data_IF_284774652081
#
_entry.id   IF_284774652081
#
_cell.length_a   1.000
_cell.length_b   1.000
_cell.length_c   1.000
_cell.angle_alpha   90.00
_cell.angle_beta   90.00
_cell.angle_gamma   90.00
#
_symmetry.space_group_name_H-M   'P 1'
#
loop_
_entity.id
_entity.type
_entity.pdbx_description
1 polymer ?
#
# COMPACT_ATOMS: atom_id res chain seq x y z
N UNK A 1 3.51 -10.88 20.55
CA UNK A 1 3.44 -10.46 18.69
C UNK A 1 3.48 -8.74 19.15
N UNK A 2 4.74 -7.64 18.72
CA UNK A 2 4.40 -6.41 18.76
C UNK A 2 2.92 -5.77 17.94
N UNK A 3 2.58 -4.45 18.66
CA UNK A 3 1.11 -4.74 18.13
C UNK A 3 1.39 -3.39 16.73
N UNK A 4 2.46 -3.11 16.12
CA UNK A 4 3.05 -2.24 15.09
C UNK A 4 2.88 -2.33 13.95
N UNK A 5 3.05 -3.87 13.57
CA UNK A 5 3.12 -4.53 11.78
C UNK A 5 2.26 -4.02 10.55
N UNK A 6 1.80 -3.01 10.56
CA UNK A 6 0.08 -2.71 10.25
C UNK A 6 0.19 -2.06 8.59
N UNK A 7 1.04 -0.91 8.60
CA UNK A 7 1.28 -0.55 6.90
C UNK A 7 2.93 -1.22 6.45
N UNK A 8 3.17 -1.71 7.21
CA UNK A 8 5.08 -2.58 7.02
C UNK A 8 4.69 -4.09 6.25
N UNK A 9 3.31 -4.61 6.47
CA UNK A 9 3.23 -5.27 5.45
C UNK A 9 3.25 -4.77 3.83
N UNK A 10 2.72 -3.62 3.87
CA UNK A 10 2.72 -2.76 2.48
C UNK A 10 4.14 -2.64 1.92
N UNK A 11 4.83 -1.76 3.01
CA UNK A 11 6.29 -1.89 2.08
C UNK A 11 6.92 -3.14 2.28
N UNK A 12 6.54 -4.20 2.87
CA UNK A 12 7.53 -5.62 2.71
C UNK A 12 6.67 -5.91 1.03
N UNK A 13 5.59 -5.73 0.55
CA UNK A 13 4.92 -6.29 -0.91
C UNK A 13 5.59 -5.19 -1.75
N UNK A 14 5.55 -3.69 -1.38
CA UNK A 14 6.73 -2.92 -2.33
C UNK A 14 7.78 -3.72 -2.48
N UNK A 15 8.20 -3.85 -1.91
CA UNK A 15 9.97 -4.12 -1.75
C UNK A 15 9.55 -5.56 -2.86
N UNK A 16 8.91 -6.62 -2.47
CA UNK A 16 8.63 -7.56 -3.27
C UNK A 16 8.43 -6.93 -4.83
N UNK A 17 7.56 -6.15 -4.74
CA UNK A 17 7.50 -5.91 -6.53
C UNK A 17 8.71 -5.38 -7.00
N UNK A 18 9.29 -4.44 -6.40
CA UNK A 18 10.62 -3.88 -7.17
C UNK A 18 11.53 -4.61 -7.18
N UNK A 19 11.54 -5.81 -6.51
CA UNK A 19 12.24 -7.12 -6.86
C UNK A 19 12.20 -8.24 -7.77
N UNK A 20 10.69 -7.82 -8.21
CA UNK A 20 10.34 -9.53 -8.90
C UNK A 20 11.07 -9.97 -10.13
N UNK A 21 11.88 -9.05 -10.71
CA UNK A 21 13.23 -9.30 -11.49
C UNK A 21 13.82 -10.54 -11.14
N UNK A 22 14.04 -10.49 -9.57
CA UNK A 22 14.60 -11.62 -8.95
C UNK A 22 13.96 -12.60 -8.01
N UNK A 23 12.84 -11.88 -7.39
CA UNK A 23 11.89 -12.66 -6.27
C UNK A 23 10.94 -12.82 -7.33
N UNK A 24 10.41 -14.28 -7.67
CA UNK A 24 9.77 -15.13 -8.81
C UNK A 24 8.45 -15.28 -7.98
N UNK A 25 8.61 -15.59 -6.45
CA UNK A 25 7.80 -16.40 -5.66
C UNK A 25 8.09 -16.21 -4.63
N UNK A 26 6.86 -15.19 -3.34
CA UNK A 26 6.87 -15.22 -2.08
C UNK A 26 5.54 -15.63 -1.55
N UNK A 27 5.48 -16.36 -0.48
CA UNK A 27 4.56 -16.81 0.40
C UNK A 27 4.05 -15.80 1.45
N UNK A 28 3.24 -15.23 1.84
CA UNK A 28 2.77 -14.84 3.45
C UNK A 28 2.91 -16.07 4.07
N UNK A 29 3.34 -15.98 5.46
CA UNK A 29 3.75 -17.14 5.81
C UNK A 29 3.02 -16.50 7.53
N UNK A 30 0.98 -16.39 7.76
CA UNK A 30 0.09 -18.03 7.13
C UNK A 30 -0.47 -17.38 7.10
N UNK A 31 -1.32 -17.78 6.04
CA UNK A 31 -3.08 -17.31 5.83
C UNK A 31 -4.10 -17.67 6.96
N UNK A 32 -3.83 -18.07 7.70
CA UNK A 32 -5.17 -18.05 8.34
C UNK A 32 -4.87 -18.66 9.96
N UNK A 33 -5.30 -17.87 11.02
CA UNK A 33 -5.10 -17.75 12.61
C UNK A 33 -3.67 -17.66 12.93
N UNK A 34 -2.83 -17.82 12.40
CA UNK A 34 -1.27 -18.12 12.90
C UNK A 34 -0.29 -17.49 12.53
N UNK A 35 -0.39 -15.71 12.85
CA UNK A 35 0.75 -14.82 12.08
C UNK A 35 0.04 -14.51 11.28
N UNK A 36 -1.63 -14.55 10.84
CA UNK A 36 -2.44 -14.53 9.34
C UNK A 36 -2.98 -13.35 9.28
N UNK A 37 -3.15 -12.76 7.83
CA UNK A 37 -4.46 -11.91 8.11
C UNK A 37 -5.75 -12.13 7.80
N UNK A 38 -6.11 -13.29 8.06
CA UNK A 38 -7.53 -14.14 8.58
C UNK A 38 -7.44 -14.48 10.13
N UNK A 39 -8.04 -14.19 10.61
CA UNK A 39 -8.43 -15.18 12.06
C UNK A 39 -10.05 -15.78 11.55
N UNK A 40 -10.12 -17.04 11.90
CA UNK A 40 -11.53 -17.91 12.39
C UNK A 40 -11.95 -17.75 13.57
N UNK A 41 -12.69 -18.16 13.87
CA UNK A 41 -13.67 -18.99 15.47
C UNK A 41 -14.95 -19.54 14.47
N UNK A 42 -15.47 -20.06 15.61
CA UNK A 42 -16.90 -21.35 15.50
C UNK A 42 -17.91 -20.21 14.64
N UNK A 43 -17.58 -19.06 14.76
CA UNK A 43 -19.34 -17.88 14.25
C UNK A 43 -18.50 -17.55 13.17
N UNK A 44 -17.30 -16.89 12.43
CA UNK A 44 -17.27 -16.41 11.76
C UNK A 44 -15.49 -16.16 10.99
N UNK A 45 -15.15 -14.84 10.06
CA UNK A 45 -14.07 -14.53 9.78
C UNK A 45 -14.07 -13.34 10.06
N UNK A 46 -12.27 -12.86 10.53
CA UNK A 46 -12.12 -11.77 10.81
C UNK A 46 -11.05 -11.35 10.29
N UNK A 47 -10.92 -9.72 9.39
CA UNK A 47 -10.07 -9.46 8.56
C UNK A 47 -8.96 -9.09 9.71
N UNK A 48 -8.00 -9.31 9.65
CA UNK A 48 -6.59 -8.62 10.36
C UNK A 48 -6.24 -7.18 9.41
N UNK A 49 -5.72 -6.09 9.98
CA UNK A 49 -5.20 -5.37 9.59
C UNK A 49 -3.89 -5.05 7.94
N UNK A 50 -3.76 -6.50 8.10
CA UNK A 50 -2.23 -6.79 7.16
C UNK A 50 -3.16 -7.36 5.67
N UNK A 51 -4.25 -7.69 6.60
CA UNK A 51 -5.11 -8.60 5.05
C UNK A 51 -5.37 -7.51 3.76
N UNK A 52 -5.43 -5.72 3.88
CA UNK A 52 -6.00 -4.98 3.36
C UNK A 52 -4.92 -4.90 2.01
N UNK A 53 -3.36 -4.94 2.73
CA UNK A 53 -1.63 -4.26 1.77
C UNK A 53 -1.78 -5.60 0.94
N UNK A 54 -1.98 -6.60 1.41
CA UNK A 54 -1.84 -8.04 0.45
C UNK A 54 -2.96 -8.00 -0.45
N UNK A 55 -4.08 -8.08 0.34
CA UNK A 55 -5.42 -7.64 -0.85
C UNK A 55 -5.22 -7.35 -2.09
N UNK A 56 -4.99 -6.24 -1.81
CA UNK A 56 -4.57 -4.56 -3.14
C UNK A 56 -3.59 -5.33 -3.73
N UNK A 57 -2.76 -6.08 -3.53
CA UNK A 57 -1.60 -6.38 -4.24
C UNK A 57 -1.65 -7.53 -5.05
N UNK A 58 -2.44 -7.91 -4.20
CA UNK A 58 -3.45 -9.52 -5.42
C UNK A 58 -4.67 -8.50 -6.84
N UNK A 59 -5.22 -7.87 -6.00
CA UNK A 59 -5.96 -7.43 -7.12
C UNK A 59 -5.79 -6.79 -7.88
N UNK A 60 -4.36 -5.67 -7.91
CA UNK A 60 -4.33 -4.34 -8.99
C UNK A 60 -3.22 -4.33 -8.82
N UNK A 61 -1.80 -4.99 -8.22
CA UNK A 61 -0.50 -5.49 -8.97
C UNK A 61 -0.18 -6.45 -10.20
N UNK A 62 -0.84 -5.45 -10.99
CA UNK A 62 -0.97 -6.88 -12.86
C UNK A 62 -0.07 -6.03 -13.74
N UNK A 63 0.28 -6.96 -14.71
CA UNK A 63 1.65 -6.45 -15.63
C UNK A 63 2.66 -6.54 -15.33
N UNK A 64 3.88 -5.53 -15.68
CA UNK A 64 4.85 -5.05 -15.67
C UNK A 64 4.96 -4.16 -14.42
N UNK A 65 6.05 -4.93 -13.38
CA UNK A 65 6.38 -3.52 -12.68
C UNK A 65 7.38 -2.47 -12.93
N UNK A 66 6.69 -1.28 -12.63
CA UNK A 66 7.45 0.25 -13.36
C UNK A 66 8.66 0.33 -12.57
N UNK A 67 9.80 0.74 -12.99
CA UNK A 67 11.26 1.24 -12.72
C UNK A 67 11.13 2.58 -12.34
N UNK A 68 10.24 3.30 -11.07
CA UNK A 68 10.05 3.80 -10.26
C UNK A 68 11.66 4.72 -9.20
N UNK A 69 11.93 5.70 -9.36
CA UNK A 69 12.80 6.51 -9.07
C UNK A 69 12.00 7.81 -7.86
N UNK A 70 11.58 6.91 -6.52
CA UNK A 70 11.02 8.00 -6.08
C UNK A 70 12.09 8.64 -5.08
N UNK A 71 11.71 10.18 -5.60
CA UNK A 71 13.07 11.44 -4.69
C UNK A 71 11.60 11.12 -2.95
N UNK A 72 12.56 11.18 -2.13
CA UNK A 72 11.52 11.63 -0.59
C UNK A 72 13.03 11.90 0.47
N UNK A 73 12.69 12.75 1.10
CA UNK A 73 12.83 13.32 2.16
C UNK A 73 13.57 11.71 3.00
N UNK A 74 14.45 11.58 4.41
CA UNK A 74 14.54 11.03 4.57
C UNK A 74 14.51 10.73 6.17
N UNK A 75 14.77 10.07 7.06
CA UNK A 75 14.80 10.15 8.65
C UNK A 75 16.11 9.11 8.87
N UNK A 76 16.62 9.42 9.68
CA UNK A 76 17.83 8.16 10.63
C UNK A 76 16.91 7.33 10.96
N UNK A 77 17.52 6.29 11.10
CA UNK A 77 16.80 4.60 12.03
C UNK A 77 18.22 3.83 11.97
N UNK A 78 19.01 4.17 13.61
CA UNK A 78 19.97 3.35 13.79
C UNK A 78 19.56 1.87 13.95
N UNK A 79 20.44 1.15 13.73
CA UNK A 79 21.85 1.33 12.65
C UNK A 79 21.29 1.28 11.50
N UNK A 80 20.25 1.28 10.74
CA UNK A 80 19.91 0.80 9.41
C UNK A 80 20.46 2.22 8.44
N UNK A 81 20.44 3.20 8.93
CA UNK A 81 21.16 4.90 8.29
C UNK A 81 19.33 5.76 7.67
N UNK A 82 19.97 6.39 7.09
CA UNK A 82 18.53 7.02 6.20
C UNK A 82 17.92 5.87 5.42
N UNK A 83 16.09 6.42 6.10
CA UNK A 83 15.14 5.50 5.71
C UNK A 83 13.94 6.34 4.74
N UNK A 84 13.79 6.69 3.56
CA UNK A 84 12.72 7.74 2.75
C UNK A 84 11.40 7.39 3.94
N UNK A 85 11.04 8.68 3.70
CA UNK A 85 9.46 8.65 4.56
C UNK A 85 8.25 7.90 3.16
N UNK A 86 8.30 8.21 1.81
CA UNK A 86 7.88 7.64 1.59
C UNK A 86 8.46 6.05 0.18
N UNK A 87 7.03 4.98 -0.01
CA UNK A 87 7.60 4.13 -0.22
C UNK A 87 7.11 3.81 -1.50
N UNK A 88 6.95 3.70 -2.78
CA UNK A 88 6.04 3.72 -4.06
C UNK A 88 6.89 2.12 -4.51
N UNK A 89 5.65 1.57 -5.18
CA UNK A 89 5.87 0.53 -6.22
C UNK A 89 4.64 0.88 -7.13
N UNK A 90 4.49 0.63 -8.60
CA UNK A 90 4.14 0.88 -9.80
C UNK A 90 3.98 -0.01 -10.48
N UNK A 91 2.95 -0.87 -10.81
CA UNK A 91 2.71 -1.95 -11.92
C UNK A 91 2.16 -1.24 -13.44
N UNK A 92 2.15 -2.21 -14.58
CA UNK A 92 1.30 -1.02 -15.57
C UNK A 92 0.79 -2.82 -16.47
N UNK A 93 -0.54 -2.83 -16.54
CA UNK A 93 -1.21 -3.54 -17.04
C UNK A 93 -0.84 -3.55 -18.84
N UNK A 94 -0.41 -4.19 -19.68
CA UNK A 94 -0.26 -3.73 -21.34
C UNK A 94 -2.12 -4.65 -21.99
N UNK A 95 -2.03 -5.11 -21.18
CA UNK A 95 -3.40 -5.51 -21.88
C UNK A 95 -4.74 -4.95 -21.41
N UNK A 96 -5.04 -4.15 -20.54
CA UNK A 96 -5.88 -3.49 -20.04
C UNK A 96 -5.76 -1.60 -19.70
N UNK A 97 -4.36 -1.47 -20.38
CA UNK A 97 -3.42 -0.24 -20.35
C UNK A 97 -3.53 0.65 -18.49
N UNK A 98 -4.03 -0.40 -17.57
CA UNK A 98 -4.46 0.24 -16.30
C UNK A 98 -3.03 0.11 -15.64
N UNK A 99 -2.77 1.82 -15.22
CA UNK A 99 -1.56 1.90 -13.79
C UNK A 99 -1.71 1.69 -12.64
N UNK A 100 -1.26 1.20 -11.93
CA UNK A 100 -1.39 0.68 -10.27
C UNK A 100 -0.42 1.30 -9.18
N UNK A 101 -0.65 1.93 -8.63
CA UNK A 101 0.29 2.51 -7.47
C UNK A 101 0.09 2.20 -6.18
N UNK A 102 1.22 1.54 -5.57
CA UNK A 102 1.03 1.28 -4.20
C UNK A 102 1.67 2.34 -3.17
N UNK A 103 1.12 2.86 -2.35
CA UNK A 103 1.68 4.10 -1.59
C UNK A 103 1.87 3.87 -0.33
N UNK A 104 3.23 3.82 0.28
CA UNK A 104 3.27 4.18 2.09
C UNK A 104 4.28 5.53 2.44
N UNK A 105 3.29 5.94 3.63
CA UNK A 105 4.13 6.95 4.03
C UNK A 105 4.16 6.82 5.05
N UNK A 106 5.44 6.63 5.58
CA UNK A 106 6.18 6.12 7.09
C UNK A 106 5.83 7.49 8.09
N UNK A 107 5.77 8.44 7.51
CA UNK A 107 5.89 9.52 8.49
C UNK A 107 4.51 9.71 9.40
N UNK A 108 4.97 9.61 11.06
CA UNK A 108 4.02 9.17 11.88
C UNK A 108 2.86 10.39 12.04
N UNK A 109 3.80 11.58 11.57
CA UNK A 109 2.55 12.54 12.51
C UNK A 109 2.22 13.68 11.04
N UNK A 110 2.77 13.86 9.75
CA UNK A 110 2.93 14.80 8.72
C UNK A 110 2.28 13.66 7.27
N UNK A 111 1.05 14.39 6.97
CA UNK A 111 0.83 14.20 5.80
C UNK A 111 1.96 14.58 4.58
N UNK A 112 2.40 13.69 3.06
CA UNK A 112 3.07 13.95 2.51
C UNK A 112 2.80 13.89 1.14
N UNK A 113 3.18 14.56 0.15
CA UNK A 113 2.49 15.17 -0.84
C UNK A 113 3.69 14.27 -1.72
N UNK A 114 2.89 12.66 -2.73
CA UNK A 114 3.28 12.54 -3.73
C UNK A 114 3.24 12.94 -4.97
N UNK A 115 4.22 13.41 -6.11
CA UNK A 115 4.07 13.78 -7.36
C UNK A 115 4.17 12.75 -8.04
N UNK A 116 3.65 12.24 -8.92
CA UNK A 116 3.90 11.56 -10.55
C UNK A 116 3.63 11.93 -11.32
N UNK A 117 4.45 12.11 -12.11
CA UNK A 117 4.58 12.30 -13.59
C UNK A 117 4.17 11.39 -14.82
N UNK A 118 3.26 11.36 -15.46
CA UNK A 118 3.11 10.39 -16.50
C UNK A 118 3.82 11.02 -17.81
N UNK A 119 5.23 10.12 -17.99
CA UNK A 119 5.94 10.22 -19.36
C UNK A 119 4.58 10.36 -20.62
N UNK A 120 4.49 9.00 -20.72
CA UNK A 120 3.69 9.01 -22.21
C UNK A 120 2.54 9.04 -22.33
N UNK A 121 1.63 8.32 -21.60
CA UNK A 121 0.23 8.63 -21.97
C UNK A 121 -0.35 8.83 -20.50
N UNK A 122 -0.87 10.35 -20.13
CA UNK A 122 -1.57 10.39 -18.93
C UNK A 122 -3.11 9.50 -18.52
N UNK A 123 -3.18 9.03 -17.33
CA UNK A 123 -4.56 8.82 -17.27
C UNK A 123 -5.18 9.03 -17.64
N UNK A 124 -6.80 9.08 -18.11
CA UNK A 124 -8.17 9.49 -17.82
C UNK A 124 -9.06 9.25 -16.98
N UNK A 125 -9.26 8.33 -16.21
CA UNK A 125 -9.82 8.06 -14.89
C UNK A 125 -9.02 7.20 -14.08
N UNK A 126 -9.38 7.56 -13.24
CA UNK A 126 -9.18 6.84 -11.89
C UNK A 126 -10.44 5.93 -11.56
N UNK A 127 -9.85 4.29 -11.56
CA UNK A 127 -10.78 3.15 -11.62
C UNK A 127 -11.13 2.74 -9.77
N UNK A 128 -9.96 3.17 -9.08
CA UNK A 128 -10.01 2.85 -7.83
C UNK A 128 -8.68 3.78 -6.81
N UNK A 129 -9.46 4.26 -5.47
CA UNK A 129 -8.41 5.05 -4.88
C UNK A 129 -8.69 5.05 -2.86
N UNK A 130 -8.38 4.05 -2.59
CA UNK A 130 -8.21 3.96 -0.80
C UNK A 130 -6.95 4.05 -0.84
N UNK A 131 -7.29 4.30 0.94
CA UNK A 131 -6.09 4.80 1.76
C UNK A 131 -6.36 3.53 3.11
N UNK A 132 -5.52 2.89 3.58
CA UNK A 132 -5.19 2.49 5.02
C UNK A 132 -4.91 3.25 6.05
N UNK A 133 -5.12 4.14 7.02
CA UNK A 133 -4.79 4.44 8.05
C UNK A 133 -6.02 4.97 9.46
N UNK A 134 -5.42 5.65 10.46
CA UNK A 134 -5.91 5.53 11.39
C UNK A 134 -5.14 6.11 12.81
N UNK A 135 -5.78 7.21 13.06
CA UNK A 135 -5.27 7.63 14.23
C UNK A 135 -4.39 6.78 15.60
N UNK A 136 -4.41 5.28 15.78
CA UNK A 136 -4.29 5.12 16.64
C UNK A 136 -3.22 3.64 16.46
N UNK A 137 -1.88 4.26 16.06
CA UNK A 137 -1.01 2.42 15.89
C UNK A 137 -1.02 1.52 16.21
N UNK A 138 -1.80 1.02 17.29
CA UNK A 138 -1.79 0.29 18.01
C UNK A 138 -3.95 -0.52 18.08
N UNK A 139 -4.76 0.28 17.64
CA UNK A 139 -5.49 -0.08 16.57
C UNK A 139 -6.03 -1.49 16.31
N UNK A 140 -6.34 -2.82 16.57
CA UNK A 140 -6.39 -3.74 16.04
C UNK A 140 -8.06 -4.16 15.76
N UNK A 141 -8.20 -5.19 14.97
CA UNK A 141 -9.44 -5.60 14.36
C UNK A 141 -9.52 -7.09 15.33
N UNK A 142 -10.77 -7.08 16.03
CA UNK A 142 -11.17 -8.08 17.01
C UNK A 142 -12.85 -8.74 16.91
N UNK A 143 -13.04 -9.90 17.21
CA UNK A 143 -14.43 -10.43 16.84
C UNK A 143 -15.47 -9.31 17.08
N UNK A 144 -15.25 -8.84 18.26
CA UNK A 144 -16.36 -8.29 18.93
C UNK A 144 -16.29 -6.55 18.18
N UNK A 145 -15.05 -5.87 17.77
CA UNK A 145 -14.83 -4.79 16.73
C UNK A 145 -14.42 -4.85 15.45
N UNK A 146 -14.74 -5.98 14.95
CA UNK A 146 -14.12 -6.02 12.93
C UNK A 146 -13.57 -4.99 12.33
N UNK A 147 -14.14 -3.77 12.60
CA UNK A 147 -13.85 -2.76 11.48
C UNK A 147 -12.89 -1.69 12.50
N UNK A 148 -12.24 -1.36 13.16
CA UNK A 148 -12.14 -0.59 13.80
C UNK A 148 -10.52 0.00 12.79
N UNK A 149 -9.95 -1.37 12.01
CA UNK A 149 -8.91 -0.49 10.99
C UNK A 149 -9.43 -1.44 9.38
N UNK A 150 -9.77 -0.54 8.53
CA UNK A 150 -10.69 -0.73 7.66
C UNK A 150 -10.24 0.66 6.41
N UNK A 151 -10.46 -0.02 5.12
CA UNK A 151 -10.25 0.89 4.20
C UNK A 151 -10.89 1.96 3.95
N UNK A 152 -10.41 3.14 3.43
CA UNK A 152 -11.27 4.09 3.50
C UNK A 152 -10.84 4.80 2.02
N UNK A 153 -12.37 5.23 1.12
CA UNK A 153 -12.08 6.10 -0.14
C UNK A 153 -10.66 6.98 0.31
N UNK A 154 -9.66 7.01 -0.67
CA UNK A 154 -8.85 8.05 -0.43
C UNK A 154 -8.89 9.25 -1.89
N UNK A 155 -9.18 10.17 -1.75
CA UNK A 155 -9.58 11.54 -2.83
C UNK A 155 -8.33 11.55 -3.65
N UNK A 156 -8.48 11.06 -4.86
CA UNK A 156 -7.52 11.59 -5.69
C UNK A 156 -7.68 12.54 -6.52
N UNK A 157 -6.27 13.17 -7.04
CA UNK A 157 -6.34 14.11 -7.85
C UNK A 157 -6.95 14.06 -9.21
N UNK A 158 -7.26 15.12 -10.04
CA UNK A 158 -7.66 14.86 -11.32
C UNK A 158 -6.64 14.25 -11.96
N UNK A 159 -7.33 13.10 -13.15
CA UNK A 159 -6.15 12.44 -14.19
C UNK A 159 -5.96 13.85 -14.52
N UNK A 160 -4.42 13.84 -14.70
CA UNK A 160 -3.61 14.92 -15.26
C UNK A 160 -2.10 14.36 -15.74
N UNK A 161 -1.24 14.60 -16.25
CA UNK A 161 -0.25 14.32 -16.77
C UNK A 161 0.93 14.54 -15.50
N UNK A 162 0.46 15.38 -14.69
CA UNK A 162 1.43 15.79 -13.48
C UNK A 162 0.03 15.39 -12.37
N UNK A 163 0.05 14.54 -11.44
CA UNK A 163 -1.13 14.13 -10.32
C UNK A 163 0.03 14.43 -8.62
N UNK A 164 -0.47 15.22 -7.95
CA UNK A 164 -0.02 15.34 -6.99
C UNK A 164 -0.70 14.44 -5.88
N UNK A 165 -0.65 13.63 -5.22
CA UNK A 165 -1.25 12.87 -4.00
C UNK A 165 -0.76 13.61 -2.21
N UNK A 166 -1.80 14.00 -2.03
CA UNK A 166 -1.45 13.80 -0.49
C UNK A 166 -2.06 13.06 0.59
N UNK A 167 -0.88 11.97 0.81
CA UNK A 167 -0.60 10.94 1.25
C UNK A 167 -0.96 10.52 2.92
N UNK A 168 -1.80 10.66 3.92
CA UNK A 168 -2.21 10.88 5.03
C UNK A 168 -0.59 10.45 6.31
N UNK A 169 -0.35 10.76 7.53
CA UNK A 169 0.61 10.22 8.12
C UNK A 169 0.27 8.73 8.32
N UNK A 170 1.29 7.69 8.21
CA UNK A 170 1.18 6.30 8.63
C UNK A 170 0.20 5.46 7.84
N UNK A 171 -0.05 5.97 6.59
CA UNK A 171 -0.92 5.52 5.54
C UNK A 171 -0.21 4.48 4.89
N UNK A 172 -1.01 3.47 4.00
CA UNK A 172 -1.04 2.55 2.86
C UNK A 172 -2.24 2.95 2.33
N UNK A 173 -2.04 3.20 0.87
CA UNK A 173 -1.99 3.74 -0.43
C UNK A 173 -2.75 2.79 -1.27
N UNK A 174 -3.48 2.47 -2.23
CA UNK A 174 -4.05 2.39 -3.80
C UNK A 174 -4.72 3.10 -4.08
N UNK A 175 -4.00 3.08 -5.72
CA UNK A 175 -4.99 3.96 -6.79
C UNK A 175 -4.21 3.52 -7.92
N UNK A 176 -5.27 2.94 -8.89
CA UNK A 176 -5.53 1.90 -9.79
C UNK A 176 -6.26 3.01 -10.82
N UNK A 177 -5.92 3.03 -11.86
CA UNK A 177 -5.88 4.20 -13.06
C UNK A 177 -6.23 3.59 -14.45
N UNK A 178 -6.64 3.84 -15.38
CA UNK A 178 -6.86 3.61 -16.70
C UNK A 178 -6.60 4.86 -17.79
N UNK A 179 -6.55 4.58 -19.04
CA UNK A 179 -6.64 5.51 -20.19
C UNK A 179 -7.92 5.69 -20.11
#
# INVERSE_FOLDING_TARGET
MRPGARSEAGGIINTLLRRADRVRVACLAQLVNVIAPLLTNANGVLRQSIYTPYSWALQYARGHVLDLVPDSPTYDVPPIGPVPYLDVAGTFDPETGRATLLMLNRDLDKSRQLEVVWREAPPARVVTSQVLTGGDLKAFNSFDAPSRVVPQPFDPPKPASRMVFDLPPHSYSVVSLSP
#
